data_IF_208300440185
#
_entry.id   IF_208300440185
#
_cell.length_a   1.000
_cell.length_b   1.000
_cell.length_c   1.000
_cell.angle_alpha   90.00
_cell.angle_beta   90.00
_cell.angle_gamma   90.00
#
_symmetry.space_group_name_H-M   'P 1'
#
loop_
_entity.id
_entity.type
_entity.pdbx_description
1 polymer ?
#
# COMPACT_ATOMS: atom_id res chain seq x y z
N UNK A 1 5.69 -17.48 -0.74
CA UNK A 1 6.32 -16.63 0.90
C UNK A 1 5.92 -15.34 0.60
N UNK A 2 6.40 -14.79 -0.61
CA UNK A 2 6.53 -12.80 -0.65
C UNK A 2 5.25 -12.38 -0.45
N UNK A 3 4.06 -12.96 -0.89
CA UNK A 3 2.88 -12.36 -0.69
C UNK A 3 2.45 -12.76 0.52
N UNK A 4 3.14 -13.65 1.15
CA UNK A 4 2.64 -14.21 2.89
C UNK A 4 3.42 -13.14 3.82
N UNK A 5 4.48 -12.36 2.93
CA UNK A 5 4.87 -11.37 4.01
C UNK A 5 4.93 -9.93 3.31
N UNK A 6 3.92 -9.59 2.14
CA UNK A 6 3.65 -9.18 1.83
C UNK A 6 2.59 -8.40 2.69
N UNK A 7 1.24 -9.39 2.74
CA UNK A 7 0.13 -9.28 3.39
C UNK A 7 0.69 -8.79 5.00
N UNK A 8 1.68 -9.20 5.34
CA UNK A 8 2.12 -9.01 7.21
C UNK A 8 2.64 -7.33 7.28
N UNK A 9 2.49 -7.11 5.77
CA UNK A 9 3.18 -5.17 6.08
C UNK A 9 2.18 -4.58 5.86
N UNK A 10 0.78 -5.31 5.18
CA UNK A 10 -0.32 -4.17 5.41
C UNK A 10 -0.94 -4.33 5.93
N UNK A 11 -0.79 -5.74 6.83
CA UNK A 11 -2.00 -5.87 8.78
C UNK A 11 -0.88 -4.59 9.47
N UNK A 12 0.55 -4.60 9.45
CA UNK A 12 1.05 -3.74 10.43
C UNK A 12 0.41 -2.08 10.10
N UNK A 13 0.96 -1.92 8.33
CA UNK A 13 0.15 -0.93 7.65
C UNK A 13 -1.29 -0.45 8.68
N UNK A 14 -1.90 -0.78 8.51
CA UNK A 14 -3.47 -0.77 8.91
C UNK A 14 -3.77 -0.51 10.38
N UNK A 15 -2.32 -1.15 11.48
CA UNK A 15 -2.20 -0.86 12.67
C UNK A 15 -1.76 0.32 12.87
N UNK A 16 -0.76 0.60 12.38
CA UNK A 16 -0.06 2.24 11.94
C UNK A 16 -1.40 2.97 11.85
N UNK A 17 -2.21 3.05 10.62
CA UNK A 17 -3.35 4.13 10.66
C UNK A 17 -4.83 3.39 11.31
N UNK A 18 -4.88 2.93 11.99
CA UNK A 18 -5.72 2.82 13.65
C UNK A 18 -4.95 3.65 14.46
N UNK A 19 -3.45 3.85 14.71
CA UNK A 19 -3.12 4.75 15.79
C UNK A 19 -2.71 6.08 15.08
N UNK A 20 -2.98 6.54 13.95
CA UNK A 20 -2.87 7.68 13.53
C UNK A 20 -4.53 8.25 13.28
N UNK A 21 -5.78 7.23 12.98
CA UNK A 21 -6.96 7.76 13.31
C UNK A 21 -6.97 8.06 14.53
N UNK A 22 -6.88 7.55 15.79
CA UNK A 22 -6.89 8.27 17.01
C UNK A 22 -6.32 8.94 17.18
N UNK A 23 -5.03 9.08 17.16
CA UNK A 23 -4.27 10.35 17.44
C UNK A 23 -4.57 11.69 16.50
N UNK A 24 -5.73 11.37 15.40
CA UNK A 24 -5.90 13.01 14.48
C UNK A 24 -7.51 13.06 14.42
N UNK A 25 -8.20 12.37 15.26
CA UNK A 25 -9.54 12.83 15.70
C UNK A 25 -10.27 14.05 15.62
N UNK A 26 -9.22 14.92 16.28
CA UNK A 26 -9.10 16.21 15.83
C UNK A 26 -9.04 17.25 14.53
N UNK A 27 -8.54 16.34 13.82
CA UNK A 27 -8.71 16.84 12.24
C UNK A 27 -9.36 15.95 11.85
N UNK A 28 -10.71 16.12 11.01
CA UNK A 28 -11.39 15.47 10.41
C UNK A 28 -10.78 15.01 9.19
N UNK A 29 -9.64 15.72 8.46
CA UNK A 29 -9.62 14.95 7.03
C UNK A 29 -8.26 14.15 7.16
N UNK A 30 -7.18 14.27 8.25
CA UNK A 30 -6.15 13.37 8.46
C UNK A 30 -7.25 12.13 9.60
N UNK A 31 -8.22 12.01 10.14
CA UNK A 31 -9.26 10.77 10.51
C UNK A 31 -9.47 10.54 9.82
N UNK A 32 -10.35 11.03 8.60
CA UNK A 32 -11.21 10.39 7.05
C UNK A 32 -9.86 9.60 6.27
N UNK A 33 -8.46 10.50 6.20
CA UNK A 33 -7.75 9.54 5.47
C UNK A 33 -7.25 8.03 6.40
N UNK A 34 -6.98 8.20 7.28
CA UNK A 34 -6.36 7.25 8.39
C UNK A 34 -7.59 5.86 8.63
N UNK A 35 -8.80 6.24 8.36
CA UNK A 35 -10.02 5.95 9.03
C UNK A 35 -10.11 4.92 7.15
N UNK A 36 -9.94 5.75 6.05
CA UNK A 36 -9.97 4.62 5.01
C UNK A 36 -9.08 3.52 5.00
N UNK A 37 -7.45 3.72 5.20
CA UNK A 37 -6.72 2.90 5.34
C UNK A 37 -6.41 2.06 6.37
N UNK A 38 -7.38 1.75 7.50
CA UNK A 38 -7.62 0.98 8.40
C UNK A 38 -8.67 -0.27 7.91
N UNK A 39 -9.26 0.32 6.71
CA UNK A 39 -10.15 -0.80 5.87
C UNK A 39 -9.23 -1.46 4.79
N UNK A 40 -8.53 -0.41 3.79
CA UNK A 40 -7.99 -1.06 2.74
C UNK A 40 -6.99 -1.99 3.09
N UNK A 41 -6.41 -1.69 4.52
CA UNK A 41 -4.82 -2.46 4.13
C UNK A 41 -5.11 -4.03 4.95
N UNK A 42 -6.25 -4.21 5.64
CA UNK A 42 -6.41 -5.62 6.14
C UNK A 42 -6.85 -6.39 5.00
N UNK A 43 -7.88 -5.78 4.30
CA UNK A 43 -8.25 -5.53 2.51
C UNK A 43 -7.46 -6.48 1.39
N UNK A 44 -6.53 -5.56 1.26
CA UNK A 44 -5.19 -5.47 0.29
C UNK A 44 -4.33 -7.00 1.01
N UNK A 45 -4.17 -6.58 2.16
CA UNK A 45 -3.12 -8.07 3.26
C UNK A 45 -4.44 -9.33 2.59
N UNK A 46 -5.48 -9.40 2.63
CA UNK A 46 -6.23 -10.54 2.51
C UNK A 46 -6.08 -10.70 1.01
N UNK A 47 -6.25 -10.04 -0.14
CA UNK A 47 -6.04 -10.11 -1.62
C UNK A 47 -4.71 -10.47 -1.95
N UNK A 48 -3.85 -9.98 -1.19
CA UNK A 48 -2.12 -10.41 -1.48
C UNK A 48 -2.19 -12.14 -1.26
N UNK A 49 -2.94 -13.10 -0.37
CA UNK A 49 -2.98 -13.74 0.01
C UNK A 49 -4.04 -14.83 -0.67
N UNK A 50 -5.03 -14.82 -0.89
CA UNK A 50 -5.77 -14.93 -1.96
C UNK A 50 -5.37 -14.74 -3.66
N UNK A 51 -5.48 -13.59 -4.56
CA UNK A 51 -4.94 -13.42 -5.77
C UNK A 51 -6.10 -13.76 -6.59
N UNK A 52 -6.77 -12.90 -6.16
CA UNK A 52 -7.96 -12.95 -7.62
C UNK A 52 -7.65 -12.49 -9.18
N UNK A 53 -7.94 -13.02 -9.73
CA UNK A 53 -7.18 -12.35 -11.47
C UNK A 53 -7.74 -11.08 -11.66
N UNK A 54 -8.61 -10.20 -11.23
CA UNK A 54 -8.73 -9.09 -11.07
C UNK A 54 -8.00 -8.13 -10.29
N UNK A 55 -7.54 -8.57 -9.12
CA UNK A 55 -6.54 -7.80 -7.94
C UNK A 55 -5.50 -7.38 -8.63
N UNK A 56 -4.48 -7.54 -9.62
CA UNK A 56 -4.00 -6.35 -9.52
C UNK A 56 -4.20 -5.55 -11.04
N UNK A 57 -5.50 -5.35 -11.19
CA UNK A 57 -5.96 -3.68 -11.56
C UNK A 57 -6.46 -3.30 -10.51
N UNK A 58 -7.22 -3.41 -9.15
CA UNK A 58 -7.18 -2.89 -8.37
C UNK A 58 -5.96 -2.23 -7.49
N UNK A 59 -5.20 -2.99 -7.47
CA UNK A 59 -3.64 -3.17 -6.80
C UNK A 59 -2.71 -2.10 -7.59
N UNK A 60 -3.34 -1.84 -8.86
CA UNK A 60 -2.57 -0.42 -9.37
C UNK A 60 -3.00 0.49 -9.40
N UNK A 61 -4.30 0.77 -9.30
CA UNK A 61 -5.07 2.02 -8.96
C UNK A 61 -4.44 2.37 -7.74
N UNK A 62 -4.24 1.43 -6.17
CA UNK A 62 -3.64 1.66 -4.97
C UNK A 62 -2.10 1.91 -5.27
N UNK A 63 -1.41 1.45 -6.25
CA UNK A 63 0.34 1.77 -6.37
C UNK A 63 -0.02 3.34 -6.58
N UNK A 64 -0.59 3.89 -7.51
CA UNK A 64 -0.74 5.00 -8.41
C UNK A 64 -0.77 5.89 -7.19
N UNK A 65 -2.04 5.49 -6.14
CA UNK A 65 -2.27 6.68 -4.72
C UNK A 65 -0.96 6.47 -3.75
N UNK A 66 -0.67 5.53 -3.98
CA UNK A 66 0.54 5.19 -2.88
C UNK A 66 1.86 6.20 -3.21
N UNK A 67 2.08 5.88 -4.68
CA UNK A 67 3.14 6.73 -5.27
C UNK A 67 2.53 8.31 -5.44
N UNK A 68 1.70 8.67 -5.66
CA UNK A 68 1.56 9.94 -5.24
C UNK A 68 1.35 11.12 -3.91
N UNK A 69 0.84 9.92 -3.14
CA UNK A 69 0.95 10.62 -1.74
C UNK A 69 2.42 10.58 -0.80
N UNK A 70 3.08 8.95 -1.19
CA UNK A 70 3.84 9.10 -0.45
C UNK A 70 5.28 9.62 -1.43
N UNK A 71 5.15 10.30 -2.77
CA UNK A 71 5.91 11.09 -3.23
C UNK A 71 5.75 12.15 -2.90
N UNK A 72 4.43 12.86 -2.68
CA UNK A 72 4.58 14.35 -2.02
C UNK A 72 4.86 14.45 -0.71
N UNK A 73 4.72 13.56 0.13
CA UNK A 73 5.36 13.93 1.69
C UNK A 73 6.67 13.50 1.35
N UNK A 74 7.72 12.68 1.03
CA UNK A 74 9.52 12.77 0.65
C UNK A 74 9.73 13.96 0.35
N UNK A 75 8.71 14.43 -1.10
CA UNK A 75 9.43 15.57 -1.37
C UNK A 75 9.15 17.24 -0.45
N UNK A 76 8.04 17.27 0.40
CA UNK A 76 8.01 17.86 1.49
C UNK A 76 8.68 18.13 2.60
N UNK A 77 9.12 16.70 3.41
CA UNK A 77 10.34 16.63 3.78
C UNK A 77 11.33 16.88 3.23
N UNK A 78 11.66 16.35 2.03
CA UNK A 78 13.09 17.51 1.47
C UNK A 78 13.09 18.56 1.54
N UNK A 79 12.27 19.16 0.95
CA UNK A 79 12.35 20.67 0.90
C UNK A 79 11.83 22.06 2.06
N UNK A 80 11.12 20.85 3.25
CA UNK A 80 11.13 22.00 4.08
C UNK A 80 12.12 21.65 4.86
N UNK A 81 13.22 20.84 4.98
CA UNK A 81 13.92 20.54 6.16
C UNK A 81 15.63 19.75 5.61
N UNK A 82 15.16 19.02 4.43
CA UNK A 82 16.37 17.96 3.50
C UNK A 82 16.20 16.92 4.21
N UNK A 83 15.25 16.14 5.29
CA UNK A 83 15.45 15.30 5.50
C UNK A 83 15.28 14.10 4.42
N UNK A 84 15.47 12.96 4.34
CA UNK A 84 15.35 12.12 3.56
C UNK A 84 14.01 11.09 4.66
N UNK A 85 12.62 11.06 4.00
CA UNK A 85 11.75 10.11 4.32
C UNK A 85 12.03 9.03 3.68
N UNK A 86 12.57 7.42 4.43
CA UNK A 86 12.93 6.40 4.21
C UNK A 86 11.48 5.59 3.96
N UNK A 87 10.77 6.21 4.94
CA UNK A 87 9.39 5.05 4.93
C UNK A 87 8.46 5.15 3.63
N UNK A 88 8.36 6.34 3.26
CA UNK A 88 8.25 7.01 2.16
C UNK A 88 8.62 6.47 0.54
N UNK A 89 10.07 6.49 0.79
CA UNK A 89 10.81 5.66 0.04
C UNK A 89 10.60 4.66 -0.16
N UNK A 90 10.60 3.74 0.72
CA UNK A 90 10.10 2.32 0.91
C UNK A 90 8.82 1.62 0.12
N UNK A 91 8.30 2.74 0.44
CA UNK A 91 6.58 2.27 -0.05
C UNK A 91 6.32 2.67 -1.51
N UNK A 92 6.91 3.47 -2.13
CA UNK A 92 7.45 3.88 -3.68
C UNK A 92 8.12 2.91 -4.36
N UNK A 93 9.10 2.18 -3.62
CA UNK A 93 9.70 0.89 -4.06
C UNK A 93 9.10 -0.15 -4.18
N UNK A 94 8.60 -0.64 -2.91
CA UNK A 94 7.36 -1.35 -2.76
C UNK A 94 6.22 -1.72 -3.72
N UNK A 95 5.38 -0.65 -3.57
CA UNK A 95 4.33 -1.11 -4.28
C UNK A 95 4.24 -1.14 -5.83
N UNK A 96 4.99 -0.73 -6.78
CA UNK A 96 5.03 -1.46 -8.23
C UNK A 96 6.15 -2.20 -8.25
N UNK A 97 6.95 -3.07 -7.15
CA UNK A 97 7.22 -4.18 -7.27
C UNK A 97 6.74 -4.93 -6.88
N UNK A 98 5.43 -5.06 -5.81
CA UNK A 98 4.50 -5.84 -5.97
C UNK A 98 3.59 -6.34 -7.03
N UNK A 99 3.35 -4.98 -7.77
CA UNK A 99 2.44 -4.81 -8.93
C UNK A 99 2.63 -6.36 -10.05
N UNK A 100 4.39 -5.29 -10.10
CA UNK A 100 4.77 -6.41 -11.28
C UNK A 100 5.17 -7.79 -10.58
N UNK A 101 5.14 -8.31 -9.66
CA UNK A 101 5.12 -9.72 -9.12
C UNK A 101 3.30 -10.29 -9.15
N UNK A 102 2.49 -9.25 -8.54
CA UNK A 102 1.03 -10.06 -8.86
C UNK A 102 0.66 -9.69 -10.26
N UNK A 103 1.25 -9.06 -11.51
CA UNK A 103 0.40 -9.28 -12.63
C UNK A 103 1.52 -10.56 -13.73
N UNK A 104 2.80 -10.49 -13.02
CA UNK A 104 3.65 -11.95 -13.14
C UNK A 104 2.85 -13.45 -12.94
N UNK A 105 2.37 -13.30 -11.70
CA UNK A 105 2.04 -14.23 -11.02
C UNK A 105 -0.03 -14.72 -11.55
N UNK A 106 -0.22 -13.67 -11.79
CA UNK A 106 -1.35 -13.48 -12.76
C UNK A 106 -1.45 -14.13 -13.80
N UNK A 107 -0.67 -13.90 -15.00
CA UNK A 107 -0.10 -14.73 -15.99
C UNK A 107 0.27 -15.94 -16.00
N UNK A 108 0.89 -16.19 -15.31
CA UNK A 108 1.86 -17.28 -14.91
C UNK A 108 0.97 -18.83 -14.78
N UNK A 109 -0.24 -18.23 -13.88
CA UNK A 109 -0.85 -18.87 -13.43
C UNK A 109 -2.31 -19.36 -14.51
N UNK A 110 -2.65 -18.55 -15.58
CA UNK A 110 -3.22 -18.38 -16.38
C UNK A 110 -2.64 -19.36 -17.44
N UNK A 111 -1.61 -19.16 -17.83
CA UNK A 111 -0.55 -20.02 -18.74
C UNK A 111 -0.95 -21.74 -18.36
N UNK A 112 -0.97 -22.07 -16.84
CA UNK A 112 -1.00 -23.25 -16.57
C UNK A 112 -2.01 -23.76 -16.57
N UNK A 113 -3.35 -22.92 -16.50
CA UNK A 113 -4.69 -23.80 -17.36
C UNK A 113 -4.94 -23.96 -18.49
N UNK A 114 -4.54 -23.88 -19.51
CA UNK A 114 -4.68 -23.66 -20.45
C UNK A 114 -3.99 -25.08 -21.33
#
# INVERSE_FOLDING_TARGET
>A
MIFAGSAALFIGAGLYHLYGLIASLADPELAAFHAAFVVIDPITAYLLLRRPDWFPYAFAVLTVQQIYSHGMEALTAWRASGVIDYVSLFIILLMPSLLVLLVYDAVTRKSRTL
#
